data_IF_359270678524
#
_entry.id   IF_359270678524
#
_cell.length_a   1.000
_cell.length_b   1.000
_cell.length_c   1.000
_cell.angle_alpha   90.00
_cell.angle_beta   90.00
_cell.angle_gamma   90.00
#
_symmetry.space_group_name_H-M   'P 1'
#
loop_
_entity.id
_entity.type
_entity.pdbx_description
1 polymer ?
#
# COMPACT_ATOMS: atom_id res chain seq x y z
N UNK A 1 51.09 -12.70 41.15
CA UNK A 1 51.80 -12.54 40.13
C UNK A 1 50.41 -12.14 39.45
N UNK A 2 49.28 -11.29 39.22
CA UNK A 2 48.15 -11.53 38.94
C UNK A 2 47.99 -10.85 37.54
N UNK A 3 47.21 -11.29 36.59
CA UNK A 3 47.40 -10.91 35.65
C UNK A 3 45.81 -10.20 35.21
N UNK A 4 45.44 -8.90 35.02
CA UNK A 4 44.09 -8.13 34.57
C UNK A 4 44.47 -7.67 33.15
N UNK A 5 43.50 -8.79 32.36
CA UNK A 5 42.80 -8.21 31.33
C UNK A 5 41.57 -7.61 31.02
N UNK A 6 42.07 -6.47 31.10
CA UNK A 6 40.51 -5.39 30.43
C UNK A 6 40.03 -5.85 28.93
N UNK A 7 38.72 -6.28 29.27
CA UNK A 7 38.05 -6.83 28.23
C UNK A 7 37.34 -5.04 27.68
N UNK A 8 37.68 -4.27 26.92
CA UNK A 8 37.21 -3.18 26.53
C UNK A 8 35.78 -3.40 25.79
N UNK A 9 34.82 -3.59 26.08
CA UNK A 9 33.44 -3.55 25.18
C UNK A 9 33.31 -2.64 24.42
N UNK A 10 33.37 -2.65 23.14
CA UNK A 10 32.77 -1.79 22.17
C UNK A 10 31.59 -1.89 22.24
N UNK A 11 31.00 -0.78 23.11
CA UNK A 11 29.42 -0.85 22.86
C UNK A 11 28.96 0.04 21.57
N UNK A 12 28.45 -0.67 20.80
CA UNK A 12 27.68 -0.17 19.10
C UNK A 12 26.89 0.82 19.45
N UNK A 13 27.25 1.90 19.49
CA UNK A 13 26.17 2.87 19.35
C UNK A 13 25.19 3.19 18.18
N UNK A 14 24.34 2.51 18.45
CA UNK A 14 23.57 2.40 17.23
C UNK A 14 23.39 3.97 16.91
N UNK A 15 23.51 4.78 16.08
CA UNK A 15 23.45 5.86 15.54
C UNK A 15 21.42 6.39 15.12
N UNK A 16 20.78 6.74 16.18
CA UNK A 16 19.71 7.48 16.07
C UNK A 16 20.53 8.60 15.49
N UNK A 17 19.52 8.22 14.16
CA UNK A 17 19.51 10.01 13.02
C UNK A 17 18.18 10.83 13.95
N UNK A 18 18.80 11.94 14.26
CA UNK A 18 17.61 13.32 14.42
C UNK A 18 17.31 13.83 13.06
N UNK A 19 16.13 13.95 12.84
CA UNK A 19 16.04 15.54 11.68
C UNK A 19 15.91 16.58 11.94
N UNK A 20 16.12 17.94 10.96
CA UNK A 20 15.80 19.20 11.38
C UNK A 20 14.88 19.32 12.03
N UNK A 21 13.87 18.81 12.50
CA UNK A 21 13.16 18.92 13.70
C UNK A 21 13.36 18.56 14.55
N UNK A 22 14.04 17.71 15.09
CA UNK A 22 14.38 17.38 16.38
C UNK A 22 13.94 15.72 16.67
N UNK A 23 12.85 15.29 16.08
CA UNK A 23 12.60 13.63 15.70
C UNK A 23 13.56 12.71 15.47
N UNK A 24 13.53 11.78 16.36
CA UNK A 24 14.27 10.48 16.70
C UNK A 24 13.82 9.98 14.91
N UNK A 25 14.57 9.78 13.95
CA UNK A 25 14.33 8.78 12.61
C UNK A 25 14.88 7.66 13.25
N UNK A 26 14.30 6.64 13.34
CA UNK A 26 14.34 4.24 13.32
C UNK A 26 14.20 4.28 11.67
N UNK A 27 15.48 4.11 11.39
CA UNK A 27 15.82 3.32 9.80
C UNK A 27 15.04 1.89 10.20
N UNK A 28 13.75 1.56 9.22
CA UNK A 28 13.38 0.17 9.08
C UNK A 28 15.07 -0.42 9.47
N UNK A 29 14.49 -1.63 9.56
CA UNK A 29 14.96 -2.60 9.82
C UNK A 29 15.72 -3.04 8.46
N UNK A 30 17.24 -3.24 8.45
CA UNK A 30 17.48 -3.01 7.51
C UNK A 30 17.63 -4.55 6.65
N UNK A 31 16.54 -5.04 6.03
CA UNK A 31 16.78 -5.93 4.67
C UNK A 31 15.14 -6.17 4.96
N UNK A 32 14.08 -5.65 5.53
CA UNK A 32 12.88 -5.56 5.35
C UNK A 32 12.37 -4.52 4.03
N UNK A 33 12.12 -4.88 2.70
CA UNK A 33 11.52 -4.54 1.51
C UNK A 33 9.88 -3.81 1.82
N UNK A 34 9.84 -2.50 2.64
CA UNK A 34 8.12 -1.83 2.52
C UNK A 34 7.52 -2.88 1.91
N UNK A 35 6.20 -3.02 2.38
CA UNK A 35 4.77 -3.76 1.41
C UNK A 35 4.55 -2.58 0.66
N UNK A 36 4.46 -2.52 -0.55
CA UNK A 36 3.90 -1.82 -2.30
C UNK A 36 2.93 -1.23 -1.66
N UNK A 37 2.82 -0.13 -2.28
CA UNK A 37 1.79 1.11 -2.23
C UNK A 37 1.29 1.15 -3.51
N UNK A 38 -0.11 2.09 -3.52
CA UNK A 38 -0.72 2.13 -4.28
C UNK A 38 0.07 3.51 -5.05
N UNK A 39 0.34 4.32 -3.93
CA UNK A 39 0.85 5.45 -4.53
C UNK A 39 2.19 5.57 -5.35
N UNK A 40 2.93 4.79 -4.94
CA UNK A 40 4.69 4.47 -5.53
C UNK A 40 4.21 4.08 -6.85
N UNK A 41 4.82 4.75 -7.78
CA UNK A 41 5.37 4.63 -9.23
C UNK A 41 5.60 3.25 -9.83
N UNK A 42 4.72 2.44 -10.64
CA UNK A 42 4.70 1.13 -11.32
C UNK A 42 4.06 0.10 -10.16
N UNK A 43 3.62 0.28 -8.71
CA UNK A 43 2.77 -0.31 -8.55
C UNK A 43 1.25 -0.51 -9.08
N UNK A 44 1.16 -1.38 -9.84
CA UNK A 44 -0.62 -1.78 -10.31
C UNK A 44 -1.10 -2.10 -8.89
N UNK A 45 -2.33 -1.57 -8.89
CA UNK A 45 -3.52 -1.95 -8.03
C UNK A 45 -4.72 -1.90 -8.16
N UNK A 46 -5.06 -2.64 -7.60
CA UNK A 46 -7.04 -2.88 -7.66
C UNK A 46 -7.43 -2.94 -6.44
N UNK A 47 -9.18 -2.56 -6.01
CA UNK A 47 -9.31 -2.96 -4.97
C UNK A 47 -10.57 -3.31 -5.29
N UNK A 48 -11.50 -3.74 -4.56
CA UNK A 48 -13.00 -3.49 -4.32
C UNK A 48 -13.72 -2.04 -3.42
N UNK A 49 -14.84 -1.46 -3.53
CA UNK A 49 -15.58 -0.70 -2.69
C UNK A 49 -17.02 -1.29 -2.87
N UNK A 50 -18.01 -1.92 -1.50
CA UNK A 50 -19.09 -2.05 -1.01
C UNK A 50 -20.10 -0.65 -1.33
N UNK A 51 -20.93 -0.87 -2.44
CA UNK A 51 -22.10 0.42 -2.70
C UNK A 51 -23.22 -0.23 -1.99
N UNK A 52 -23.34 -1.25 -1.04
CA UNK A 52 -24.88 -1.66 -0.83
C UNK A 52 -25.24 -2.48 -1.15
N UNK A 53 -26.48 -2.98 -0.77
CA UNK A 53 -27.10 -3.59 -1.49
C UNK A 53 -26.72 -4.93 -2.43
N UNK A 54 -25.59 -5.01 -1.98
CA UNK A 54 -25.16 -6.13 -2.91
C UNK A 54 -23.95 -6.00 -4.24
N UNK A 55 -24.53 -4.30 -4.23
CA UNK A 55 -23.44 -3.48 -5.36
C UNK A 55 -22.15 -3.60 -5.15
N UNK A 56 -21.10 -3.73 -6.03
CA UNK A 56 -20.01 -3.28 -5.98
C UNK A 56 -18.72 -2.46 -7.12
N UNK A 57 -17.91 -2.17 -6.40
CA UNK A 57 -17.05 -1.04 -7.52
C UNK A 57 -15.48 -1.58 -7.66
N UNK A 58 -15.55 -2.18 -8.86
CA UNK A 58 -13.92 -1.85 -8.89
C UNK A 58 -12.70 -1.28 -9.68
N UNK A 59 -12.30 -1.04 -8.60
CA UNK A 59 -11.02 0.19 -8.86
C UNK A 59 -9.69 -0.41 -9.47
N UNK A 60 -9.31 0.05 -10.18
CA UNK A 60 -7.70 -0.49 -10.72
C UNK A 60 -7.00 0.57 -11.50
N UNK A 61 -5.57 0.57 -11.73
CA UNK A 61 -4.82 1.58 -12.11
C UNK A 61 -3.57 0.96 -11.72
N UNK A 62 -2.24 2.24 -12.20
CA UNK A 62 -0.87 2.22 -12.05
C UNK A 62 -0.50 3.12 -10.99
N UNK A 63 0.04 2.62 -9.79
CA UNK A 63 1.14 4.02 -9.60
C UNK A 63 1.90 4.89 -10.79
N UNK A 64 1.30 6.44 -10.00
CA UNK A 64 2.42 7.19 -11.08
C UNK A 64 3.38 8.22 -10.06
N UNK A 65 3.42 8.08 -8.45
CA UNK A 65 4.25 8.38 -7.64
C UNK A 65 3.73 9.25 -6.74
N UNK A 66 2.15 9.72 -7.38
CA UNK A 66 1.22 11.09 -6.83
C UNK A 66 0.31 10.39 -5.47
N UNK A 67 -0.19 10.68 -4.72
CA UNK A 67 -1.06 10.31 -3.97
C UNK A 67 -2.73 10.30 -3.73
N UNK A 68 -2.65 10.25 -5.34
CA UNK A 68 -4.59 10.03 -5.80
C UNK A 68 -3.83 9.83 -7.47
N UNK A 69 -3.08 8.30 -7.62
CA UNK A 69 -3.20 8.27 -8.75
C UNK A 69 -3.96 7.80 -9.61
N UNK A 70 -3.86 8.14 -11.08
CA UNK A 70 -5.35 7.92 -12.06
C UNK A 70 -5.79 6.50 -12.06
N UNK A 71 -7.42 6.04 -11.75
CA UNK A 71 -8.04 4.87 -11.56
C UNK A 71 -8.83 4.42 -12.91
N UNK A 72 -9.05 3.47 -13.10
CA UNK A 72 -10.28 2.79 -13.73
C UNK A 72 -11.01 2.69 -12.78
N UNK A 73 -12.30 2.63 -13.03
CA UNK A 73 -13.99 2.44 -12.42
C UNK A 73 -14.69 1.77 -12.84
N UNK A 74 -15.35 1.02 -12.73
CA UNK A 74 -16.14 -0.13 -12.77
C UNK A 74 -17.31 0.10 -11.39
N UNK A 75 -18.80 0.46 -11.69
CA UNK A 75 -19.61 0.92 -10.80
C UNK A 75 -20.39 -0.67 -10.87
N UNK A 76 -21.50 -0.63 -9.93
CA UNK A 76 -23.17 -1.32 -10.38
C UNK A 76 -22.73 -2.84 -10.16
N UNK A 77 -21.40 -3.52 -9.89
CA UNK A 77 -21.08 -4.72 -10.36
C UNK A 77 -22.27 -5.92 -9.60
N UNK A 78 -22.73 -6.99 -10.00
CA UNK A 78 -23.55 -7.53 -8.78
C UNK A 78 -21.94 -8.91 -8.59
N UNK A 79 -22.23 -9.33 -7.21
CA UNK A 79 -21.03 -10.50 -6.97
C UNK A 79 -20.37 -10.94 -7.64
N UNK A 80 -21.06 -11.82 -8.80
CA UNK A 80 -20.77 -12.42 -9.54
C UNK A 80 -20.14 -11.81 -10.79
N UNK A 81 -20.50 -10.61 -11.15
CA UNK A 81 -19.70 -9.68 -12.20
C UNK A 81 -18.51 -8.84 -11.62
N UNK A 82 -18.29 -8.92 -10.23
CA UNK A 82 -17.18 -8.46 -9.73
C UNK A 82 -16.07 -9.36 -9.70
N UNK A 83 -16.67 -11.13 -9.34
CA UNK A 83 -15.80 -11.76 -9.25
C UNK A 83 -15.09 -12.25 -10.12
N UNK A 84 -15.66 -12.20 -11.18
CA UNK A 84 -15.55 -12.63 -12.72
C UNK A 84 -14.24 -11.52 -12.93
N UNK A 85 -14.53 -10.05 -13.40
CA UNK A 85 -14.14 -9.10 -13.21
C UNK A 85 -12.42 -8.65 -12.45
N UNK A 86 -13.00 -9.15 -11.50
CA UNK A 86 -11.37 -9.16 -10.61
C UNK A 86 -10.62 -10.46 -11.05
N UNK A 87 -11.14 -11.42 -10.97
CA UNK A 87 -10.08 -12.50 -11.40
C UNK A 87 -9.43 -12.12 -12.72
N UNK A 88 -10.40 -11.69 -14.09
CA UNK A 88 -9.41 -11.13 -15.26
C UNK A 88 -8.43 -9.98 -15.29
N UNK A 89 -8.92 -9.08 -14.09
CA UNK A 89 -7.86 -7.72 -14.46
C UNK A 89 -6.34 -8.29 -13.31
N UNK A 90 -6.70 -9.16 -12.34
CA UNK A 90 -5.95 -9.48 -11.50
C UNK A 90 -4.80 -10.55 -12.49
N UNK A 91 -5.00 -11.61 -13.28
CA UNK A 91 -4.37 -12.37 -14.60
C UNK A 91 -3.42 -10.68 -15.94
N UNK A 92 -4.22 -10.06 -15.57
CA UNK A 92 -3.75 -8.98 -16.57
C UNK A 92 -2.74 -8.19 -15.83
N UNK A 93 -2.74 -8.23 -14.33
CA UNK A 93 -1.86 -7.58 -13.73
C UNK A 93 -0.44 -8.17 -13.31
N UNK A 94 -0.76 -9.86 -13.80
CA UNK A 94 0.26 -10.65 -13.12
C UNK A 94 1.59 -11.12 -14.36
N UNK A 95 1.02 -10.86 -15.77
CA UNK A 95 1.76 -10.65 -16.93
C UNK A 95 2.36 -9.41 -17.27
N UNK A 96 1.66 -8.53 -16.83
CA UNK A 96 2.00 -6.93 -17.49
C UNK A 96 3.02 -5.93 -16.93
N UNK A 97 4.22 -5.99 -17.58
CA UNK A 97 5.47 -5.60 -17.47
C UNK A 97 6.01 -4.41 -16.93
N UNK A 98 4.96 -3.38 -16.88
CA UNK A 98 5.05 -2.01 -15.63
C UNK A 98 4.72 -2.22 -14.50
N UNK A 99 4.25 -3.35 -13.99
CA UNK A 99 3.70 -4.42 -12.57
C UNK A 99 4.95 -4.00 -11.84
N UNK A 100 5.90 -3.27 -11.94
CA UNK A 100 6.79 -3.65 -10.83
C UNK A 100 6.40 -4.36 -9.17
N UNK A 101 5.63 -3.74 -8.43
CA UNK A 101 4.62 -4.71 -7.65
C UNK A 101 3.17 -4.26 -7.61
N UNK A 102 2.61 -5.60 -7.24
CA UNK A 102 1.06 -5.57 -7.23
C UNK A 102 0.55 -5.48 -5.80
N UNK A 103 -1.18 -4.45 -5.59
CA UNK A 103 -1.40 -4.25 -4.79
C UNK A 103 -3.27 -4.54 -4.83
N UNK A 104 -3.39 -5.74 -4.21
CA UNK A 104 -4.83 -6.43 -5.02
C UNK A 104 -5.42 -6.75 -4.38
N UNK A 105 -6.85 -6.15 -4.25
CA UNK A 105 -7.66 -6.82 -2.20
C UNK A 105 -8.80 -6.77 -3.36
N UNK A 106 -9.30 -7.79 -2.98
CA UNK A 106 -10.75 -8.80 -3.50
C UNK A 106 -12.08 -7.83 -2.82
N UNK A 107 -13.28 -8.49 -3.02
CA UNK A 107 -14.34 -8.37 -1.63
C UNK A 107 -14.51 -8.87 -0.21
N UNK A 108 -13.62 -9.94 -0.14
CA UNK A 108 -13.56 -10.00 0.98
C UNK A 108 -12.99 -8.65 1.90
N UNK A 109 -12.00 -8.03 1.16
CA UNK A 109 -11.70 -7.11 2.18
C UNK A 109 -11.83 -5.65 1.62
N UNK A 110 -13.37 -5.22 0.85
CA UNK A 110 -14.17 -4.49 0.59
C UNK A 110 -14.14 -3.53 1.36
N UNK A 111 -13.85 -1.95 0.77
CA UNK A 111 -14.10 -0.65 1.66
C UNK A 111 -15.43 -0.28 1.47
N UNK A 112 -15.99 0.65 2.41
CA UNK A 112 -17.12 1.19 2.06
C UNK A 112 -16.87 2.27 1.00
N UNK A 113 -17.59 2.38 -0.23
CA UNK A 113 -17.31 3.92 -0.82
C UNK A 113 -17.47 4.91 -0.02
N UNK A 114 -16.43 5.48 -0.14
CA UNK A 114 -16.09 7.06 0.49
C UNK A 114 -17.27 8.40 -0.50
N UNK A 115 -18.48 8.32 0.47
CA UNK A 115 -19.45 9.34 -0.01
C UNK A 115 -18.21 10.07 0.03
N UNK A 116 -18.34 11.74 -1.06
CA UNK A 116 -18.28 13.39 -0.76
C UNK A 116 -18.20 13.40 -0.01
N UNK A 117 -17.55 14.36 0.47
CA UNK A 117 -17.88 15.24 2.00
C UNK A 117 -18.88 15.88 1.38
N UNK A 118 -19.74 16.64 1.99
CA UNK A 118 -20.99 17.00 1.39
C UNK A 118 -20.31 18.40 1.55
N UNK A 119 -20.88 19.53 0.83
CA UNK A 119 -20.43 20.78 1.04
C UNK A 119 -20.44 21.06 2.28
N UNK A 120 -19.63 21.69 3.08
CA UNK A 120 -19.98 22.48 4.47
C UNK A 120 -20.64 23.85 3.97
N UNK A 121 -21.74 23.93 3.91
CA UNK A 121 -22.86 24.87 3.92
C UNK A 121 -22.39 25.61 5.37
N UNK A 122 -22.32 27.21 4.98
CA UNK A 122 -22.43 28.11 6.38
C UNK A 122 -21.41 29.11 5.26
#
# INVERSE_FOLDING_TARGET
MTRISVILAAVALTACTVDENGNIIMPPPQGQAAAPRMDQEGTCFMYVEDQGEGRYRLVNGVGDGTRTPLAMVKSDLTSAQLDARYTKERAIMDINPECLAIVAKDRAQARPVRKPKAPMGG
#
